data_IF_581699121737
#
_entry.id   IF_581699121737
#
_cell.length_a   1.000
_cell.length_b   1.000
_cell.length_c   1.000
_cell.angle_alpha   90.00
_cell.angle_beta   90.00
_cell.angle_gamma   90.00
#
_symmetry.space_group_name_H-M   'P 1'
#
loop_
_entity.id
_entity.type
_entity.pdbx_description
1 polymer ?
#
# COMPACT_ATOMS: atom_id res chain seq x y z
N UNK A 1 19.93 -3.57 -28.01
CA UNK A 1 20.20 -3.67 -26.61
C UNK A 1 19.24 -5.17 -26.69
N UNK A 2 19.40 -6.32 -26.55
CA UNK A 2 18.65 -7.60 -27.11
C UNK A 2 18.21 -7.98 -25.19
N UNK A 3 17.01 -7.68 -25.10
CA UNK A 3 16.21 -8.29 -23.87
C UNK A 3 16.24 -9.64 -23.74
N UNK A 4 16.36 -10.97 -23.17
CA UNK A 4 16.51 -12.26 -22.89
C UNK A 4 14.81 -12.30 -22.89
N UNK A 5 14.04 -13.48 -23.34
CA UNK A 5 13.18 -13.59 -22.76
C UNK A 5 12.63 -14.15 -21.40
N UNK A 6 11.98 -14.37 -20.47
CA UNK A 6 11.84 -14.96 -19.20
C UNK A 6 11.86 -15.68 -19.28
N UNK A 7 12.92 -16.67 -18.51
CA UNK A 7 12.85 -18.10 -17.92
C UNK A 7 13.87 -18.49 -18.34
N UNK A 8 15.25 -17.84 -18.61
CA UNK A 8 16.40 -18.40 -18.97
C UNK A 8 17.63 -17.69 -17.96
N UNK A 9 18.44 -18.31 -16.87
CA UNK A 9 19.74 -17.89 -16.25
C UNK A 9 19.27 -16.90 -14.90
N UNK A 10 19.30 -17.78 -13.50
CA UNK A 10 20.25 -17.40 -12.25
C UNK A 10 19.46 -16.90 -11.26
N UNK A 11 18.88 -17.28 -10.19
CA UNK A 11 18.47 -17.14 -8.79
C UNK A 11 17.16 -16.46 -8.59
N UNK A 12 16.73 -16.98 -7.89
CA UNK A 12 15.33 -16.36 -7.30
C UNK A 12 15.49 -14.65 -6.57
N UNK A 13 16.07 -13.97 -7.32
CA UNK A 13 16.82 -12.55 -6.93
C UNK A 13 15.92 -12.01 -7.99
N UNK A 14 14.80 -11.25 -6.67
CA UNK A 14 14.10 -10.52 -7.45
C UNK A 14 14.52 -9.44 -8.24
N UNK A 15 14.20 -9.07 -9.03
CA UNK A 15 14.32 -7.85 -10.44
C UNK A 15 14.62 -6.60 -9.33
N UNK A 16 14.16 -6.37 -8.20
CA UNK A 16 14.87 -5.20 -7.61
C UNK A 16 15.41 -5.54 -6.08
N UNK A 17 16.38 -4.76 -5.84
CA UNK A 17 17.35 -4.94 -5.05
C UNK A 17 16.83 -4.87 -3.87
N UNK A 18 16.68 -5.44 -2.48
CA UNK A 18 16.53 -5.21 -1.25
C UNK A 18 16.68 -3.73 -0.82
N UNK A 19 17.77 -3.17 -0.88
CA UNK A 19 17.95 -1.69 -0.22
C UNK A 19 17.07 -0.66 -1.54
N UNK A 20 16.46 -0.72 -2.50
CA UNK A 20 15.90 -0.35 -3.36
C UNK A 20 14.79 -0.47 -2.83
N UNK A 21 13.97 -1.36 -2.47
CA UNK A 21 12.43 -1.89 -2.07
C UNK A 21 12.44 -1.23 -0.70
N UNK A 22 13.85 -1.13 0.31
CA UNK A 22 13.33 -0.71 1.68
C UNK A 22 13.31 1.02 1.45
N UNK A 23 14.06 1.31 0.08
CA UNK A 23 14.03 2.47 -0.01
C UNK A 23 12.04 3.33 -0.17
N UNK A 24 11.92 2.27 -1.25
CA UNK A 24 10.54 2.50 -1.70
C UNK A 24 9.61 2.56 -0.94
N UNK A 25 9.80 1.42 0.50
CA UNK A 25 8.87 1.47 1.46
C UNK A 25 9.02 2.99 2.11
N UNK A 26 10.23 3.23 2.35
CA UNK A 26 10.49 5.17 3.27
C UNK A 26 9.91 6.17 2.13
N UNK A 27 9.73 5.52 0.88
CA UNK A 27 9.05 6.60 0.34
C UNK A 27 7.27 6.48 0.67
N UNK A 28 6.95 5.48 0.17
CA UNK A 28 5.46 5.14 0.66
C UNK A 28 4.98 5.59 1.69
N UNK A 29 5.84 5.87 3.08
CA UNK A 29 5.60 6.52 4.24
C UNK A 29 5.49 8.19 4.68
N UNK A 30 7.02 8.74 3.51
CA UNK A 30 6.73 9.99 2.91
C UNK A 30 5.22 10.06 2.22
N UNK A 31 5.02 9.61 1.25
CA UNK A 31 4.35 9.73 0.45
C UNK A 31 2.64 9.91 0.92
N UNK A 32 1.91 8.89 2.34
CA UNK A 32 1.16 8.82 3.22
C UNK A 32 0.98 10.73 3.81
N UNK A 33 2.39 11.02 3.86
CA UNK A 33 2.16 12.01 4.52
C UNK A 33 2.37 13.54 3.40
N UNK A 34 2.47 13.39 2.63
CA UNK A 34 2.17 14.02 0.65
C UNK A 34 0.25 14.02 0.73
N UNK A 35 -0.28 12.75 1.55
CA UNK A 35 -1.78 12.71 1.06
C UNK A 35 -2.27 13.50 2.19
N UNK A 36 -1.82 13.23 3.13
CA UNK A 36 -2.61 14.22 4.51
C UNK A 36 -2.23 15.54 4.16
N UNK A 37 -1.35 15.92 3.53
CA UNK A 37 -1.46 17.63 3.61
C UNK A 37 -2.07 18.08 2.32
N UNK A 38 -2.15 17.03 0.98
CA UNK A 38 -2.73 17.64 0.16
C UNK A 38 -4.24 17.74 -0.31
N UNK A 39 -4.77 17.14 1.39
CA UNK A 39 -6.38 16.95 1.72
C UNK A 39 -6.77 18.76 1.76
N UNK A 40 -7.54 19.35 1.30
CA UNK A 40 -7.88 20.32 0.85
C UNK A 40 -9.22 20.92 1.84
N UNK A 41 -9.96 19.86 2.12
CA UNK A 41 -11.34 19.60 2.50
C UNK A 41 -11.49 18.50 3.00
N UNK A 42 -12.82 17.76 3.21
CA UNK A 42 -13.71 16.23 3.73
C UNK A 42 -12.84 15.58 2.23
N UNK A 43 -12.36 16.32 0.92
CA UNK A 43 -11.97 15.48 -0.01
C UNK A 43 -10.78 16.23 -0.17
N UNK A 44 -10.17 15.62 -1.93
CA UNK A 44 -8.60 15.65 -2.12
C UNK A 44 -8.78 17.37 -2.71
N UNK A 45 -10.27 17.87 -3.69
CA UNK A 45 -9.91 18.89 -4.43
C UNK A 45 -11.38 19.81 -3.46
N UNK A 46 -11.42 19.53 -2.18
CA UNK A 46 -12.07 20.45 -1.38
C UNK A 46 -13.29 19.73 -0.53
N UNK A 47 -14.38 20.51 -0.68
CA UNK A 47 -15.84 20.31 -0.38
C UNK A 47 -16.47 18.84 -0.85
N UNK A 48 -16.15 18.75 -1.95
CA UNK A 48 -17.01 17.78 -3.31
C UNK A 48 -15.64 16.38 -3.68
N UNK A 49 -16.46 15.45 -3.46
CA UNK A 49 -15.41 14.13 -3.98
C UNK A 49 -15.00 14.42 -5.66
N UNK A 50 -13.67 14.03 -5.73
CA UNK A 50 -13.02 14.33 -7.32
C UNK A 50 -12.67 13.07 -7.81
N UNK A 51 -11.74 13.21 -8.89
CA UNK A 51 -11.35 12.14 -9.53
C UNK A 51 -9.87 11.90 -8.52
N UNK A 52 -9.53 12.64 -7.89
CA UNK A 52 -8.46 12.30 -6.53
C UNK A 52 -8.43 11.64 -5.80
N UNK A 53 -9.56 11.32 -5.16
CA UNK A 53 -10.48 10.59 -4.57
C UNK A 53 -10.30 9.07 -4.92
N UNK A 54 -11.19 8.92 -5.82
CA UNK A 54 -11.15 7.71 -6.87
C UNK A 54 -9.27 6.92 -7.04
N UNK A 55 -8.85 8.07 -7.75
CA UNK A 55 -7.42 7.58 -7.50
C UNK A 55 -6.39 7.29 -6.24
N UNK A 56 -7.11 7.79 -5.37
CA UNK A 56 -6.36 7.83 -3.44
C UNK A 56 -6.73 6.06 -3.35
N UNK A 57 -7.75 6.19 -3.51
CA UNK A 57 -9.17 4.86 -2.33
C UNK A 57 -8.52 3.54 -2.65
N UNK A 58 -8.08 3.30 -3.77
CA UNK A 58 -8.14 1.65 -4.03
C UNK A 58 -6.40 1.36 -3.44
N UNK A 59 -5.59 2.37 -3.78
CA UNK A 59 -4.13 2.14 -3.13
C UNK A 59 -4.47 2.17 -1.88
N UNK A 60 -5.18 3.34 -0.84
CA UNK A 60 -5.01 2.99 0.54
C UNK A 60 -5.58 1.26 1.00
N UNK A 61 -6.35 1.14 0.39
CA UNK A 61 -7.16 -0.24 0.27
C UNK A 61 -6.01 -1.27 0.31
N UNK A 62 -5.06 -1.49 -0.80
CA UNK A 62 -4.66 -2.28 -1.01
C UNK A 62 -2.85 -1.88 0.14
N UNK A 63 -2.57 -0.88 0.91
CA UNK A 63 -1.93 -0.24 1.97
C UNK A 63 -2.17 -0.79 3.09
N UNK A 64 -3.54 -1.17 3.58
CA UNK A 64 -4.18 -1.50 4.37
C UNK A 64 -4.17 -3.16 4.97
N UNK A 65 -4.22 -3.54 3.97
CA UNK A 65 -4.09 -5.34 3.46
C UNK A 65 -2.66 -5.50 3.83
N UNK A 66 -1.85 -4.99 2.89
CA UNK A 66 -0.44 -5.64 2.70
C UNK A 66 0.58 -4.85 3.93
N UNK A 67 0.44 -4.04 4.36
CA UNK A 67 1.76 -3.34 4.95
C UNK A 67 1.45 -4.20 6.72
N UNK A 68 0.63 -4.82 6.90
CA UNK A 68 0.39 -5.00 8.41
C UNK A 68 0.77 -6.73 8.15
N UNK A 69 0.41 -7.60 6.71
CA UNK A 69 0.78 -9.04 6.55
C UNK A 69 2.33 -8.78 6.10
N UNK A 70 2.88 -7.92 5.40
CA UNK A 70 4.26 -8.27 5.02
C UNK A 70 5.36 -7.54 5.35
N UNK A 71 4.95 -6.77 5.86
CA UNK A 71 6.17 -5.75 6.49
C UNK A 71 5.92 -5.25 8.25
N UNK A 72 4.62 -6.26 8.74
CA UNK A 72 4.30 -5.87 10.23
C UNK A 72 4.40 -4.45 10.46
N UNK A 73 3.63 -3.69 9.72
CA UNK A 73 3.27 -2.53 10.83
C UNK A 73 1.54 -2.91 11.27
N UNK A 74 1.55 -1.95 12.25
CA UNK A 74 0.45 -1.86 13.31
C UNK A 74 -0.53 -1.37 12.21
N UNK A 75 -1.85 -1.68 12.70
CA UNK A 75 -3.02 -1.37 11.73
C UNK A 75 -3.03 0.06 11.94
N UNK A 76 -2.70 0.43 12.78
CA UNK A 76 -2.89 2.26 12.68
C UNK A 76 -1.68 3.13 12.07
N UNK A 77 -0.93 2.11 11.56
CA UNK A 77 0.58 2.67 11.35
C UNK A 77 0.06 3.68 10.47
N UNK A 78 -0.35 3.39 8.98
CA UNK A 78 -0.67 4.03 7.66
C UNK A 78 -1.53 5.54 8.11
N UNK A 79 -2.34 5.73 9.40
CA UNK A 79 -2.88 6.98 9.82
C UNK A 79 -2.11 7.10 10.82
N UNK A 80 -0.80 6.92 11.09
CA UNK A 80 -0.21 7.64 12.39
C UNK A 80 0.47 9.14 11.83
N UNK A 81 0.03 9.99 12.93
CA UNK A 81 -0.22 11.21 12.75
C UNK A 81 -0.76 11.62 11.51
N UNK A 82 -1.78 11.39 10.48
CA UNK A 82 -2.25 11.25 9.76
C UNK A 82 -3.78 11.12 9.84
N UNK A 83 -4.48 12.42 10.57
CA UNK A 83 -5.74 12.04 11.11
C UNK A 83 -6.64 12.67 9.95
N UNK A 84 -6.84 13.71 9.01
CA UNK A 84 -7.33 13.78 8.01
C UNK A 84 -7.58 12.90 7.06
N UNK A 85 -6.71 12.35 6.91
CA UNK A 85 -6.59 10.76 5.77
C UNK A 85 -7.13 9.92 6.23
N UNK A 86 -7.08 9.59 7.66
CA UNK A 86 -8.08 8.65 8.98
C UNK A 86 -9.32 9.22 8.33
N UNK A 87 -9.72 10.19 8.37
CA UNK A 87 -11.19 10.45 8.34
C UNK A 87 -11.54 10.68 7.34
N UNK A 88 -11.14 10.81 6.27
CA UNK A 88 -11.20 10.97 4.65
C UNK A 88 -11.10 9.18 4.26
N UNK A 89 -10.22 8.06 4.74
CA UNK A 89 -10.58 6.65 4.42
C UNK A 89 -12.33 6.05 5.55
N UNK A 90 -11.99 6.34 6.34
CA UNK A 90 -12.91 5.85 7.40
C UNK A 90 -14.40 6.34 7.46
N UNK A 91 -14.27 7.55 7.35
CA UNK A 91 -15.67 8.48 7.52
C UNK A 91 -16.31 8.62 5.99
N UNK A 92 -15.32 9.06 5.24
CA UNK A 92 -16.07 9.99 3.83
C UNK A 92 -16.05 8.91 2.89
N UNK A 93 -14.82 8.22 2.54
CA UNK A 93 -14.88 7.13 1.54
C UNK A 93 -15.32 5.97 2.17
N UNK A 94 -15.58 5.68 3.21
CA UNK A 94 -16.07 3.96 3.55
C UNK A 94 -17.83 4.00 3.78
N UNK A 95 -18.69 4.89 3.95
CA UNK A 95 -19.56 5.59 4.05
C UNK A 95 -20.39 5.43 2.87
N UNK A 96 -19.64 4.94 1.63
CA UNK A 96 -20.35 5.26 0.20
C UNK A 96 -20.32 3.88 -0.71
N UNK A 97 -21.05 2.81 -0.64
CA UNK A 97 -21.67 1.79 -0.80
C UNK A 97 -20.96 1.15 -2.18
N UNK A 98 -20.84 2.39 -3.11
CA UNK A 98 -19.85 2.00 -4.43
C UNK A 98 -18.12 1.30 -3.87
N UNK A 99 -17.86 2.28 -3.20
CA UNK A 99 -16.34 2.65 -2.23
C UNK A 99 -16.25 1.30 -1.65
N UNK A 100 -17.34 0.62 -0.54
CA UNK A 100 -17.31 -0.44 0.14
C UNK A 100 -17.56 -1.79 -1.15
N UNK A 101 -17.63 -1.95 -1.59
CA UNK A 101 -18.25 -2.78 -2.96
C UNK A 101 -16.22 -2.69 -3.42
N UNK A 102 -15.94 -2.13 -3.77
CA UNK A 102 -14.51 -2.00 -4.52
C UNK A 102 -13.51 -2.83 -3.66
N UNK A 103 -13.70 -1.85 -2.02
CA UNK A 103 -12.30 -2.62 -1.41
C UNK A 103 -12.88 -4.29 -1.35
N UNK A 104 -13.94 -4.85 -1.27
CA UNK A 104 -14.48 -5.96 -1.22
C UNK A 104 -13.81 -6.68 -2.11
N UNK A 105 -14.21 -6.33 -3.46
CA UNK A 105 -13.72 -7.07 -5.01
C UNK A 105 -12.01 -6.89 -4.98
N UNK A 106 -11.38 -6.03 -4.14
CA UNK A 106 -10.14 -5.72 -4.19
C UNK A 106 -9.62 -6.97 -3.09
N UNK A 107 -9.96 -6.88 -1.69
CA UNK A 107 -9.38 -7.49 -0.56
C UNK A 107 -9.90 -9.31 -1.18
N UNK A 108 -10.95 -9.35 -1.52
CA UNK A 108 -11.13 -10.90 -1.84
C UNK A 108 -9.97 -11.50 -3.27
N UNK A 109 -9.52 -10.06 -4.11
CA UNK A 109 -8.31 -10.43 -4.93
C UNK A 109 -7.28 -10.82 -4.29
N UNK A 110 -6.96 -9.92 -3.36
CA UNK A 110 -5.74 -10.22 -2.24
C UNK A 110 -5.38 -11.32 -1.53
N UNK A 111 -6.76 -11.96 -1.13
CA UNK A 111 -6.48 -12.83 -0.30
C UNK A 111 -6.50 -14.38 -1.21
N UNK A 112 -6.91 -14.35 -2.02
CA UNK A 112 -7.08 -15.36 -3.47
C UNK A 112 -5.21 -15.46 -3.76
N UNK A 113 -4.84 -14.21 -3.85
CA UNK A 113 -2.96 -13.90 -4.16
C UNK A 113 -2.56 -14.66 -2.69
N UNK A 114 -2.86 -14.24 -1.65
CA UNK A 114 -2.64 -14.94 -0.46
C UNK A 114 -2.33 -16.12 -0.59
N UNK A 115 -3.34 -16.79 -0.44
CA UNK A 115 -3.35 -18.25 -0.98
C UNK A 115 -2.43 -18.94 -1.42
N UNK A 116 -2.14 -18.34 -2.74
CA UNK A 116 -1.19 -19.36 -3.25
C UNK A 116 0.03 -18.97 -2.55
N UNK A 117 0.59 -18.30 -1.66
CA UNK A 117 1.83 -18.33 -0.83
C UNK A 117 2.79 -17.18 -1.48
N UNK A 118 1.94 -16.56 -2.50
CA UNK A 118 3.11 -15.38 -2.92
C UNK A 118 3.47 -14.32 -2.08
N UNK A 119 3.09 -14.12 -0.13
CA UNK A 119 3.09 -13.39 0.27
C UNK A 119 4.59 -13.89 0.81
N UNK A 120 4.95 -15.10 1.12
CA UNK A 120 5.11 -16.01 1.81
C UNK A 120 7.08 -15.55 1.50
N UNK A 121 7.39 -15.69 0.67
CA UNK A 121 8.38 -15.08 -0.17
C UNK A 121 8.79 -13.58 -0.04
N UNK A 122 7.58 -12.81 0.41
CA UNK A 122 8.03 -11.53 0.50
C UNK A 122 8.65 -11.53 1.97
N UNK A 123 7.42 -12.13 3.15
CA UNK A 123 7.94 -12.11 3.99
C UNK A 123 9.11 -12.59 4.84
N UNK A 124 9.57 -13.56 4.26
CA UNK A 124 10.95 -13.67 4.17
C UNK A 124 12.20 -12.88 4.36
N UNK A 125 11.80 -12.01 3.19
CA UNK A 125 12.85 -10.80 2.63
C UNK A 125 12.63 -9.48 4.11
N UNK A 126 11.55 -9.53 4.62
CA UNK A 126 11.52 -8.65 5.28
C UNK A 126 12.12 -9.09 7.33
N UNK A 127 12.21 -9.72 7.32
CA UNK A 127 13.28 -10.74 8.52
C UNK A 127 14.51 -10.04 8.68
N UNK A 128 15.43 -9.50 7.05
CA UNK A 128 16.55 -8.99 7.16
C UNK A 128 16.24 -7.51 7.93
N UNK A 129 16.87 -7.39 9.33
CA UNK A 129 16.88 -6.05 9.83
C UNK A 129 18.00 -5.32 9.56
N UNK A 130 18.75 -5.33 8.94
CA UNK A 130 19.93 -4.42 8.12
C UNK A 130 19.19 -3.45 6.99
N UNK A 131 17.76 -4.12 7.05
CA UNK A 131 17.07 -2.84 6.35
C UNK A 131 15.74 -2.65 7.05
N UNK A 132 15.13 -0.90 7.12
CA UNK A 132 14.17 -0.59 7.38
C UNK A 132 12.80 -0.96 6.44
N UNK A 133 12.30 -2.33 7.13
CA UNK A 133 10.85 -2.30 6.58
C UNK A 133 9.53 -2.02 7.61
N UNK A 134 9.79 -1.47 8.81
CA UNK A 134 8.35 -0.96 9.11
C UNK A 134 8.27 0.81 9.92
N UNK A 135 7.52 1.14 9.49
CA UNK A 135 7.47 2.58 10.13
C UNK A 135 6.23 2.62 10.97
N UNK A 136 6.36 3.40 12.25
CA UNK A 136 5.02 3.55 13.45
C UNK A 136 4.01 3.14 12.91
#
# INVERSE_FOLDING_TARGET
>A
MYVPPPGACASASRWVERSVRAAKLAECWKQLDNLENLLLGPFFCGAMMSLADFAVFPTIVFMEFYMPRVFAWSESALFHDRPRLCAWYTVHMSSLPAASRVRDELVDSMLAKEATGLLKAIIAETKDETYKWKYP
#
